data_IF_173113235526
#
_entry.id   IF_173113235526
#
_cell.length_a   1.000
_cell.length_b   1.000
_cell.length_c   1.000
_cell.angle_alpha   90.00
_cell.angle_beta   90.00
_cell.angle_gamma   90.00
#
_symmetry.space_group_name_H-M   'P 1'
#
loop_
_entity.id
_entity.type
_entity.pdbx_description
1 polymer ?
#
# COMPACT_ATOMS: atom_id res chain seq x y z
N UNK A 1 70.69 -10.80 2.69
CA UNK A 1 69.18 -11.27 2.33
C UNK A 1 68.32 -9.91 2.63
N UNK A 2 67.60 -9.91 1.41
CA UNK A 2 66.50 -8.86 1.23
C UNK A 2 64.63 -9.27 0.95
N UNK A 3 64.04 -9.03 2.46
CA UNK A 3 63.09 -9.78 2.30
C UNK A 3 61.95 -8.64 1.67
N UNK A 4 60.96 -9.11 0.41
CA UNK A 4 60.50 -8.25 -0.29
C UNK A 4 58.71 -8.91 1.15
N UNK A 5 58.39 -7.60 1.26
CA UNK A 5 56.93 -7.69 1.35
C UNK A 5 56.01 -7.48 0.45
N UNK A 6 55.56 -8.53 0.31
CA UNK A 6 54.24 -8.38 -0.44
C UNK A 6 53.14 -7.79 0.72
N UNK A 7 52.63 -6.55 0.10
CA UNK A 7 50.90 -6.17 0.53
C UNK A 7 49.85 -6.58 -0.37
N UNK A 8 49.18 -7.34 -0.15
CA UNK A 8 48.09 -7.37 -0.64
C UNK A 8 46.92 -6.60 -0.39
N UNK A 9 46.76 -6.02 -1.33
CA UNK A 9 45.69 -5.13 -0.98
C UNK A 9 44.38 -5.88 -1.81
N UNK A 10 43.59 -5.93 -0.50
CA UNK A 10 42.56 -6.30 -0.29
C UNK A 10 41.12 -5.48 -0.83
N UNK A 11 41.03 -5.63 -2.57
CA UNK A 11 40.02 -4.51 -2.74
C UNK A 11 38.50 -5.08 -1.84
N UNK A 12 37.59 -4.29 -1.18
CA UNK A 12 36.37 -4.60 -0.77
C UNK A 12 35.11 -4.04 -1.94
N UNK A 13 34.92 -4.82 -2.45
CA UNK A 13 33.40 -4.64 -3.30
C UNK A 13 32.57 -4.45 -2.97
N UNK A 14 32.41 -2.95 -2.43
CA UNK A 14 31.38 -2.78 -2.32
C UNK A 14 30.28 -2.91 -3.07
N UNK A 15 29.19 -4.23 -3.14
CA UNK A 15 27.69 -3.27 -3.66
C UNK A 15 26.89 -2.48 -3.97
N UNK A 16 26.51 -1.98 -4.61
CA UNK A 16 25.48 -1.22 -4.30
C UNK A 16 24.13 -1.62 -3.64
N UNK A 17 23.68 -1.18 -2.66
CA UNK A 17 22.87 -1.64 -1.97
C UNK A 17 21.54 -0.90 -2.71
N UNK A 18 20.46 -1.44 -3.57
CA UNK A 18 19.30 -0.86 -3.56
C UNK A 18 18.25 -1.25 -2.73
N UNK A 19 17.80 -0.15 -2.55
CA UNK A 19 16.82 0.04 -2.24
C UNK A 19 15.79 -1.14 -2.62
N UNK A 20 15.02 -1.89 -1.83
CA UNK A 20 13.57 -2.29 -2.65
C UNK A 20 12.74 -1.43 -2.74
N UNK A 21 12.03 -1.93 -3.63
CA UNK A 21 11.02 -0.77 -4.29
C UNK A 21 9.39 -1.48 -4.28
N UNK A 22 8.11 -0.98 -3.51
CA UNK A 22 7.10 -1.57 -3.74
C UNK A 22 5.92 -0.70 -4.37
N UNK A 23 5.35 -0.66 -5.66
CA UNK A 23 5.01 0.28 -6.39
C UNK A 23 3.28 -0.40 -6.17
N UNK A 24 2.22 0.10 -5.63
CA UNK A 24 1.18 -0.25 -6.09
C UNK A 24 0.04 1.22 -6.48
N UNK A 25 -0.38 0.29 -7.63
CA UNK A 25 -1.52 1.18 -8.51
C UNK A 25 -2.68 0.54 -8.66
N UNK A 26 -3.63 1.58 -8.42
CA UNK A 26 -4.99 1.94 -7.90
C UNK A 26 -5.84 2.64 -9.04
N UNK A 27 -6.55 1.78 -9.24
CA UNK A 27 -7.90 2.21 -10.51
C UNK A 27 -9.00 2.18 -10.30
N UNK A 28 -9.32 3.55 -9.52
CA UNK A 28 -10.86 4.20 -9.63
C UNK A 28 -11.49 4.02 -10.78
N UNK A 29 -12.72 3.50 -10.58
CA UNK A 29 -13.94 3.08 -12.05
C UNK A 29 -14.13 4.30 -12.60
N UNK A 30 -14.60 5.29 -13.41
CA UNK A 30 -15.38 6.32 -13.67
C UNK A 30 -16.75 4.93 -13.96
N UNK A 31 -17.76 5.58 -12.63
CA UNK A 31 -18.98 4.72 -12.77
C UNK A 31 -20.03 5.93 -13.44
N UNK A 32 -20.95 5.25 -14.09
CA UNK A 32 -22.34 6.04 -14.58
C UNK A 32 -23.40 5.66 -13.48
N UNK A 33 -23.21 6.38 -12.94
CA UNK A 33 -24.40 5.86 -11.67
C UNK A 33 -25.06 7.71 -11.31
N UNK A 34 -26.83 7.71 -10.79
CA UNK A 34 -27.36 8.82 -10.71
C UNK A 34 -26.59 9.70 -9.69
N UNK A 35 -25.99 9.51 -8.91
CA UNK A 35 -25.16 9.87 -7.74
C UNK A 35 -23.80 9.80 -7.65
N UNK A 36 -22.84 10.36 -7.75
CA UNK A 36 -21.54 9.65 -7.73
C UNK A 36 -20.74 10.21 -6.62
N UNK A 37 -20.22 9.30 -5.41
CA UNK A 37 -19.18 9.76 -4.28
C UNK A 37 -17.86 9.62 -4.53
N UNK A 38 -16.93 10.07 -4.53
CA UNK A 38 -16.00 9.57 -4.29
C UNK A 38 -15.75 8.34 -3.71
N UNK A 39 -15.03 7.22 -3.53
CA UNK A 39 -15.04 6.25 -2.54
C UNK A 39 -13.86 6.32 -1.28
N UNK A 40 -14.03 5.82 -0.43
CA UNK A 40 -12.97 6.08 0.58
C UNK A 40 -12.23 4.56 0.11
N UNK A 41 -10.95 4.29 0.37
CA UNK A 41 -9.83 3.14 -0.51
C UNK A 41 -8.99 3.07 1.18
N UNK A 42 -8.78 1.86 1.69
CA UNK A 42 -7.45 1.65 2.51
C UNK A 42 -6.88 0.25 1.92
N UNK A 43 -5.59 0.75 1.92
CA UNK A 43 -4.43 0.34 1.47
C UNK A 43 -3.31 -0.52 2.30
N UNK A 44 -3.15 -2.22 2.70
CA UNK A 44 -2.78 -2.29 3.66
C UNK A 44 -1.80 -3.77 2.81
N UNK A 45 -0.87 -4.38 3.84
CA UNK A 45 -0.54 -5.21 3.65
C UNK A 45 -0.95 -6.30 4.92
N UNK A 46 -1.30 -7.24 4.47
CA UNK A 46 -1.63 -8.99 5.67
C UNK A 46 0.05 -9.64 5.62
N UNK A 47 0.03 -10.07 6.68
CA UNK A 47 0.93 -11.14 6.99
C UNK A 47 0.59 -12.87 6.82
N UNK A 48 1.02 -13.80 6.79
CA UNK A 48 0.71 -14.94 6.55
C UNK A 48 -0.69 -15.42 7.54
N UNK A 49 -0.22 -14.77 9.20
CA UNK A 49 -1.36 -15.22 9.90
C UNK A 49 -2.50 -14.01 9.65
N UNK A 50 -2.67 -13.20 8.59
CA UNK A 50 -3.70 -12.23 8.00
C UNK A 50 -3.90 -10.77 8.89
N UNK A 51 -2.65 -10.72 9.91
CA UNK A 51 -2.88 -9.36 10.63
C UNK A 51 -2.63 -8.72 9.66
N UNK A 52 -2.87 -7.39 10.18
CA UNK A 52 -2.00 -6.29 9.65
C UNK A 52 -0.29 -5.86 9.53
N UNK A 53 0.23 -5.95 8.67
CA UNK A 53 1.52 -5.90 9.55
C UNK A 53 2.17 -4.20 8.39
N UNK A 54 1.59 -3.65 7.91
CA UNK A 54 1.46 -2.37 7.27
C UNK A 54 0.67 -1.68 6.50
N UNK A 55 -0.15 -0.38 7.16
CA UNK A 55 -0.51 0.44 6.29
C UNK A 55 -0.15 1.23 5.71
N UNK A 56 -0.40 0.95 4.11
CA UNK A 56 0.01 2.03 2.68
C UNK A 56 -0.35 3.30 3.31
N UNK A 57 -1.81 3.50 2.61
CA UNK A 57 -2.41 4.45 2.14
C UNK A 57 -4.16 4.40 2.74
N UNK A 58 -4.44 4.91 3.09
CA UNK A 58 -6.50 5.61 3.62
C UNK A 58 -6.82 6.80 3.04
N UNK A 59 -7.73 6.73 1.87
CA UNK A 59 -7.96 7.82 1.37
C UNK A 59 -9.62 8.17 1.73
N UNK A 60 -9.63 9.09 2.44
CA UNK A 60 -10.57 9.60 2.91
C UNK A 60 -11.33 11.02 2.94
N UNK A 61 -12.60 11.29 3.08
CA UNK A 61 -12.93 13.05 3.18
C UNK A 61 -12.13 13.77 4.43
N UNK A 62 -10.83 14.32 4.50
CA UNK A 62 -10.12 14.96 5.43
C UNK A 62 -10.39 16.12 5.51
N UNK A 63 -11.16 16.75 4.55
CA UNK A 63 -11.75 18.42 4.83
C UNK A 63 -13.22 17.77 5.76
N UNK A 64 -13.45 18.93 6.43
CA UNK A 64 -15.22 18.56 7.58
C UNK A 64 -15.76 18.90 6.27
N UNK A 65 -17.05 18.53 6.10
CA UNK A 65 -18.26 19.03 5.32
C UNK A 65 -19.65 19.98 6.19
N UNK A 66 -20.58 19.98 5.57
CA UNK A 66 -21.97 20.30 6.26
C UNK A 66 -22.23 19.06 6.89
N UNK A 67 -21.86 17.98 5.98
CA UNK A 67 -22.21 16.39 6.66
C UNK A 67 -21.44 16.22 7.96
N UNK A 68 -20.69 16.40 8.54
CA UNK A 68 -19.70 16.34 9.66
C UNK A 68 -18.56 16.17 8.75
N UNK A 69 -17.70 15.19 9.84
CA UNK A 69 -16.17 14.66 9.10
C UNK A 69 -16.08 13.58 8.81
N UNK A 70 -15.58 13.54 7.81
CA UNK A 70 -15.46 12.51 7.26
C UNK A 70 -14.89 11.18 8.09
N UNK A 71 -14.10 11.18 9.20
CA UNK A 71 -13.53 10.30 9.98
C UNK A 71 -14.95 9.32 10.27
N UNK A 72 -16.23 9.85 10.36
CA UNK A 72 -17.48 9.11 11.22
C UNK A 72 -17.69 7.94 10.21
N UNK A 73 -17.40 7.90 8.68
CA UNK A 73 -17.41 7.45 7.32
C UNK A 73 -16.28 6.03 7.56
N UNK A 74 -14.99 6.08 8.60
CA UNK A 74 -14.06 5.34 7.93
C UNK A 74 -14.52 3.58 8.63
N UNK A 75 -15.33 3.68 9.47
CA UNK A 75 -15.90 1.86 9.87
C UNK A 75 -16.65 1.42 8.64
N UNK A 76 -17.02 2.23 7.43
CA UNK A 76 -17.81 1.16 6.03
C UNK A 76 -16.57 0.57 5.27
N UNK A 77 -15.18 1.46 5.62
CA UNK A 77 -13.84 0.31 5.36
C UNK A 77 -14.16 -0.70 6.17
N UNK A 78 -14.84 -1.99 6.30
CA UNK A 78 -15.37 -2.85 7.55
C UNK A 78 -14.25 -3.71 7.52
N UNK A 79 -13.18 -4.43 6.86
CA UNK A 79 -12.46 -5.09 6.88
C UNK A 79 -11.06 -4.47 7.58
N UNK A 80 -10.94 -3.88 6.76
CA UNK A 80 -9.82 -2.57 7.30
C UNK A 80 -9.74 -1.71 8.56
N UNK A 81 -11.48 -1.30 9.22
CA UNK A 81 -11.46 -0.99 10.37
C UNK A 81 -11.49 -1.92 11.62
N UNK A 82 -12.01 -2.78 11.05
CA UNK A 82 -11.76 -4.01 11.64
C UNK A 82 -10.66 -4.31 12.17
N UNK A 83 -9.66 -4.64 11.37
CA UNK A 83 -8.35 -5.22 11.64
C UNK A 83 -7.49 -3.82 12.33
N UNK A 84 -7.33 -3.04 11.58
CA UNK A 84 -6.90 -1.92 12.22
C UNK A 84 -7.39 -0.55 12.58
N UNK A 85 -8.17 -0.34 11.59
CA UNK A 85 -8.41 1.35 11.30
C UNK A 85 -9.07 1.69 12.80
N UNK A 86 -10.33 0.78 13.43
CA UNK A 86 -10.57 1.38 14.73
C UNK A 86 -9.47 1.83 15.80
N UNK A 87 -8.50 0.85 15.71
CA UNK A 87 -7.13 1.21 16.61
C UNK A 87 -6.19 2.56 16.49
N UNK A 88 -6.48 2.89 15.35
CA UNK A 88 -5.47 3.92 15.13
C UNK A 88 -6.29 5.49 14.91
N UNK A 89 -5.21 6.32 15.26
CA UNK A 89 -5.44 7.84 15.61
C UNK A 89 -5.29 8.40 14.39
N UNK A 90 -6.78 8.81 13.42
CA UNK A 90 -6.11 9.58 12.21
C UNK A 90 -6.85 11.08 12.48
N UNK A 91 -5.58 11.78 11.68
CA UNK A 91 -4.83 11.73 10.64
C UNK A 91 -3.52 10.89 11.37
N UNK A 92 -2.91 10.18 10.17
CA UNK A 92 -1.41 9.30 10.11
C UNK A 92 -0.81 9.87 9.14
N UNK A 93 0.21 10.28 9.47
CA UNK A 93 1.71 10.94 8.43
C UNK A 93 2.21 9.80 7.50
N UNK A 94 1.96 10.02 6.21
CA UNK A 94 2.35 9.19 5.29
C UNK A 94 1.39 8.29 4.96
N UNK A 95 0.21 8.08 5.82
CA UNK A 95 -0.66 6.97 5.47
C UNK A 95 -2.12 7.45 4.75
N UNK A 96 -2.57 8.63 5.57
CA UNK A 96 -3.59 9.09 5.46
C UNK A 96 -4.09 10.59 4.16
N UNK A 97 -4.35 10.13 3.34
CA UNK A 97 -4.88 11.75 2.24
C UNK A 97 -6.73 11.74 1.93
N UNK A 98 -6.88 12.58 1.41
CA UNK A 98 -8.05 13.09 0.65
C UNK A 98 -8.20 11.80 0.01
N UNK A 99 -10.02 11.82 -0.67
CA UNK A 99 -10.53 10.74 -1.63
C UNK A 99 -9.81 11.31 -3.15
N UNK A 100 -9.80 10.19 -3.85
CA UNK A 100 -9.37 10.25 -5.19
C UNK A 100 -10.54 10.35 -6.17
N UNK A 101 -9.85 11.29 -7.18
CA UNK A 101 -10.89 10.67 -8.31
C UNK A 101 -10.97 9.65 -9.13
N UNK A 102 -11.93 9.14 -10.36
CA UNK A 102 -11.85 8.45 -11.20
C UNK A 102 -10.56 8.40 -11.87
N UNK A 103 -10.24 7.37 -11.92
CA UNK A 103 -8.75 7.51 -12.96
C UNK A 103 -7.65 6.53 -12.11
N UNK A 104 -6.32 6.13 -12.83
CA UNK A 104 -5.37 5.82 -12.07
C UNK A 104 -4.27 6.23 -11.23
N UNK A 105 -3.97 5.65 -9.67
CA UNK A 105 -3.34 6.82 -9.22
C UNK A 105 -2.95 5.50 -8.33
N UNK A 106 -1.30 5.98 -8.41
CA UNK A 106 0.34 5.20 -8.24
C UNK A 106 0.70 5.39 -6.61
N UNK A 107 1.22 4.87 -5.86
CA UNK A 107 1.94 4.59 -4.86
C UNK A 107 3.48 4.40 -5.05
N UNK A 108 4.22 4.60 -4.51
CA UNK A 108 5.74 4.01 -4.48
C UNK A 108 6.23 4.12 -2.96
N UNK A 109 6.88 2.97 -2.47
CA UNK A 109 7.31 3.21 -1.20
C UNK A 109 8.55 2.10 -1.53
N UNK A 110 9.70 2.35 -0.56
CA UNK A 110 10.67 2.00 -0.15
C UNK A 110 11.09 1.23 0.89
N UNK A 111 11.92 0.47 0.94
CA UNK A 111 12.25 -0.30 2.53
C UNK A 111 12.57 0.66 3.22
N UNK A 112 13.13 1.78 3.27
CA UNK A 112 13.74 3.00 4.30
C UNK A 112 12.47 3.64 4.61
N UNK A 113 11.04 3.81 3.89
CA UNK A 113 9.81 4.68 4.47
C UNK A 113 9.61 3.89 5.77
N UNK A 114 8.40 4.77 6.78
CA UNK A 114 8.04 4.31 7.68
C UNK A 114 7.09 3.23 7.49
N UNK A 115 6.33 2.97 6.93
CA UNK A 115 5.28 1.73 6.15
C UNK A 115 5.90 0.43 5.86
N UNK A 116 7.20 0.64 5.48
CA UNK A 116 8.30 -0.73 5.14
C UNK A 116 9.05 -0.90 5.68
N UNK A 117 9.91 -0.10 6.60
CA UNK A 117 11.19 -0.11 7.39
C UNK A 117 11.36 -1.41 8.31
N UNK A 118 10.34 -1.66 9.00
CA UNK A 118 9.76 -2.89 9.73
C UNK A 118 9.21 -4.11 9.36
N UNK A 119 8.95 -4.03 7.75
CA UNK A 119 8.69 -5.53 7.27
C UNK A 119 9.73 -6.33 7.01
N UNK A 120 9.66 -7.04 7.92
CA UNK A 120 10.44 -8.71 7.92
C UNK A 120 10.02 -9.62 6.63
N UNK A 121 11.31 -10.38 6.31
CA UNK A 121 11.59 -10.98 5.29
C UNK A 121 10.20 -12.07 5.20
N UNK A 122 9.27 -12.54 4.06
CA UNK A 122 8.18 -13.26 4.21
C UNK A 122 7.27 -13.12 3.04
N UNK A 123 6.12 -13.67 3.43
CA UNK A 123 5.27 -13.85 2.28
C UNK A 123 4.04 -12.91 3.16
N UNK A 124 3.30 -12.09 1.80
CA UNK A 124 2.46 -11.22 2.12
C UNK A 124 1.36 -10.97 1.65
N UNK A 125 -0.04 -10.27 1.38
CA UNK A 125 -1.23 -9.84 0.72
C UNK A 125 -1.13 -8.61 0.79
N UNK A 126 -1.02 -8.06 -0.54
CA UNK A 126 -1.44 -6.77 -0.72
C UNK A 126 -2.76 -6.57 -0.85
N UNK A 127 -3.66 -5.75 0.11
CA UNK A 127 -5.38 -6.26 0.20
C UNK A 127 -5.84 -4.44 0.25
N UNK A 128 -6.43 -4.05 -1.10
CA UNK A 128 -6.76 -3.03 -1.00
C UNK A 128 -8.61 -3.10 -1.34
N UNK A 129 -9.29 -1.90 -0.25
CA UNK A 129 -10.57 -2.06 -0.05
C UNK A 129 -11.80 -0.70 -0.46
N UNK A 130 -12.10 -0.92 -1.01
CA UNK A 130 -12.93 0.48 -1.75
C UNK A 130 -14.42 0.55 -0.92
N UNK A 131 -15.22 1.70 -0.84
CA UNK A 131 -16.32 1.70 -0.23
C UNK A 131 -16.74 3.22 -0.78
N UNK A 132 -18.21 3.08 -1.62
CA UNK A 132 -18.68 4.18 -1.79
C UNK A 132 -19.89 4.47 -1.43
N UNK A 133 -19.97 5.96 -0.68
CA UNK A 133 -21.28 6.31 -0.79
C UNK A 133 -22.53 6.01 -1.36
N UNK A 134 -23.29 5.56 -1.03
CA UNK A 134 -25.09 5.66 -2.06
C UNK A 134 -24.69 4.34 -2.91
N UNK A 135 -23.20 3.55 -2.45
CA UNK A 135 -22.48 2.72 -3.46
C UNK A 135 -22.24 1.12 -3.33
N UNK A 136 -20.98 0.53 -3.58
CA UNK A 136 -20.78 -0.97 -3.23
C UNK A 136 -19.66 -0.67 -2.19
N UNK A 137 -19.64 -1.44 -2.13
CA UNK A 137 -18.25 -1.74 -1.17
C UNK A 137 -17.70 -3.12 -2.16
N UNK A 138 -16.38 -2.82 -2.23
CA UNK A 138 -15.30 -4.27 -2.92
C UNK A 138 -14.13 -4.25 -2.10
N UNK A 139 -13.60 -5.67 -2.15
CA UNK A 139 -11.87 -6.12 -1.79
C UNK A 139 -11.45 -6.90 -2.84
N UNK A 140 -10.21 -6.44 -3.25
CA UNK A 140 -8.70 -7.07 -3.83
C UNK A 140 -8.04 -7.39 -3.00
N UNK A 141 -6.89 -8.93 -3.26
CA UNK A 141 -6.20 -9.25 -2.85
C UNK A 141 -4.80 -9.36 -4.03
N UNK A 142 -3.69 -9.28 -3.85
CA UNK A 142 -2.33 -9.94 -4.52
C UNK A 142 -2.02 -10.37 -3.75
N UNK A 143 -1.30 -11.43 -3.22
CA UNK A 143 -0.01 -12.42 -2.69
C UNK A 143 1.29 -12.04 -3.61
N UNK A 144 2.41 -11.57 -2.69
CA UNK A 144 3.73 -11.61 -3.32
C UNK A 144 4.64 -11.73 -1.60
N UNK A 145 5.88 -12.06 -2.34
CA UNK A 145 7.06 -12.23 -1.30
C UNK A 145 7.88 -10.99 -0.96
N UNK A 146 8.37 -10.28 0.16
CA UNK A 146 9.26 -9.22 0.64
C UNK A 146 10.37 -9.64 1.20
N UNK A 147 11.76 -9.34 1.01
CA UNK A 147 12.08 -8.20 0.03
C UNK A 147 11.92 -9.37 -1.39
N UNK A 148 11.92 -8.94 -2.40
CA UNK A 148 11.94 -9.67 -3.49
C UNK A 148 13.32 -9.96 -3.95
N UNK A 149 13.79 -11.21 -4.17
CA UNK A 149 14.97 -11.67 -4.51
C UNK A 149 15.09 -11.36 -5.88
N UNK A 150 14.14 -11.07 -7.11
CA UNK A 150 13.88 -10.59 -8.39
C UNK A 150 12.58 -9.78 -8.62
N UNK A 151 12.71 -8.88 -9.67
CA UNK A 151 11.34 -7.92 -9.55
C UNK A 151 9.68 -9.53 -9.88
N UNK A 152 8.94 -8.73 -8.92
CA UNK A 152 7.80 -9.51 -8.99
C UNK A 152 6.95 -8.19 -9.43
N UNK A 153 5.33 -8.92 -10.22
CA UNK A 153 4.48 -8.45 -10.61
C UNK A 153 3.16 -9.25 -10.18
N UNK A 154 1.81 -8.15 -10.01
CA UNK A 154 0.70 -8.71 -9.56
C UNK A 154 -0.26 -7.98 -9.93
N UNK A 155 -1.77 -8.68 -10.62
CA UNK A 155 -2.45 -8.08 -10.70
C UNK A 155 -3.82 -8.93 -10.19
N UNK A 156 -4.52 -7.73 -9.90
CA UNK A 156 -6.13 -8.19 -9.35
C UNK A 156 -7.03 -7.03 -10.19
N UNK A 157 -8.66 -7.43 -10.51
CA UNK A 157 -9.57 -6.74 -11.20
C UNK A 157 -10.73 -6.60 -10.25
N UNK A 158 -11.26 -5.23 -9.91
CA UNK A 158 -12.36 -5.31 -9.51
C UNK A 158 -13.10 -5.59 -10.21
N UNK A 159 -14.90 -5.77 -9.93
CA UNK A 159 -16.10 -5.65 -10.52
C UNK A 159 -16.68 -4.18 -10.38
N UNK A 160 -16.83 -3.59 -9.40
CA UNK A 160 -17.29 -2.67 -8.54
C UNK A 160 -17.03 -1.19 -8.37
N UNK A 161 -16.37 -0.74 -7.10
CA UNK A 161 -16.17 -0.14 -6.97
C UNK A 161 -14.52 0.40 -7.53
N UNK A 162 -13.65 -1.12 -7.54
CA UNK A 162 -12.13 -0.46 -8.05
C UNK A 162 -12.06 -1.53 -9.46
N UNK A 163 -11.39 -0.82 -10.21
CA UNK A 163 -10.47 -1.32 -11.48
C UNK A 163 -9.64 -2.45 -11.42
N UNK A 164 -8.68 -2.03 -12.24
CA UNK A 164 -7.44 -2.74 -12.18
C UNK A 164 -6.52 -2.11 -11.08
N UNK A 165 -5.76 -3.10 -10.20
CA UNK A 165 -5.10 -2.81 -9.11
C UNK A 165 -3.94 -3.84 -9.26
N UNK A 166 -2.80 -2.92 -8.82
CA UNK A 166 -1.33 -3.60 -9.76
C UNK A 166 -0.36 -3.89 -8.52
N UNK A 167 0.30 -4.91 -8.43
CA UNK A 167 1.48 -4.65 -7.77
C UNK A 167 3.06 -4.65 -8.25
N UNK A 168 3.70 -4.23 -8.17
CA UNK A 168 4.97 -4.37 -8.63
C UNK A 168 6.55 -4.07 -7.52
N UNK A 169 7.29 -4.88 -7.53
CA UNK A 169 8.41 -5.08 -6.46
C UNK A 169 9.91 -5.17 -6.79
N UNK A 170 10.54 -4.17 -6.61
CA UNK A 170 11.82 -4.48 -7.57
C UNK A 170 13.04 -4.62 -5.93
N UNK A 171 14.05 -5.60 -6.13
CA UNK A 171 15.11 -5.66 -5.28
C UNK A 171 15.59 -4.29 -5.09
#
# INVERSE_FOLDING_TARGET
MRVKLLFAVTGLLTLPAYAAELEVGVEIPKLNVAEYHRPYVAIWLEGADQKVAANLAVWYQAKDTAEGHGTKWLPDLRQWWRKSGRSLQVPVDGVTGPTRPAGKHRLSFTDAQPQLKDLAPGQYTLVVEAVREVGGRELVKIPFSWPAKAPQSGKAQGKSELGAVTLAIKP
#
